data_IF_033152593715
#
_entry.id   IF_033152593715
#
_cell.length_a   1.000
_cell.length_b   1.000
_cell.length_c   1.000
_cell.angle_alpha   90.00
_cell.angle_beta   90.00
_cell.angle_gamma   90.00
#
_symmetry.space_group_name_H-M   'P 1'
#
loop_
_entity.id
_entity.type
_entity.pdbx_description
1 polymer ?
#
# COMPACT_ATOMS: atom_id res chain seq x y z
N UNK A 1 5.86 -8.90 17.27
CA UNK A 1 5.71 -8.12 16.55
C UNK A 1 3.63 -8.63 16.58
N UNK A 2 3.60 -10.14 16.87
CA UNK A 2 2.03 -10.79 16.60
C UNK A 2 1.64 -10.52 17.91
N UNK A 3 2.66 -10.22 19.03
CA UNK A 3 1.55 -10.20 20.19
C UNK A 3 1.17 -8.83 20.81
N UNK A 4 1.99 -7.84 19.79
CA UNK A 4 0.69 -6.60 20.11
C UNK A 4 1.86 -5.75 20.46
N UNK A 5 3.28 -6.00 21.15
CA UNK A 5 4.10 -5.53 21.24
C UNK A 5 4.80 -3.81 20.75
N UNK A 6 4.02 -3.95 19.13
CA UNK A 6 4.31 -2.91 17.77
C UNK A 6 3.12 -1.96 18.03
N UNK A 7 2.15 -2.17 18.66
CA UNK A 7 0.80 -1.59 18.43
C UNK A 7 -0.19 -2.31 17.98
N UNK A 8 -1.84 -1.98 18.38
CA UNK A 8 -2.73 -2.33 17.38
C UNK A 8 -2.74 -3.18 16.00
N UNK A 9 -2.04 -1.90 15.24
CA UNK A 9 -2.11 -2.30 13.88
C UNK A 9 -1.26 -2.82 13.25
N UNK A 10 -0.24 -2.87 14.02
CA UNK A 10 1.17 -3.87 13.83
C UNK A 10 0.66 -5.11 13.51
N UNK A 11 0.04 -5.58 14.77
CA UNK A 11 -0.81 -6.80 15.41
C UNK A 11 -1.64 -7.20 14.42
N UNK A 12 -2.32 -6.09 13.74
CA UNK A 12 -3.61 -6.89 12.69
C UNK A 12 -3.02 -7.02 11.57
N UNK A 13 -1.89 -6.29 10.96
CA UNK A 13 -1.43 -6.85 9.85
C UNK A 13 -0.40 -7.79 10.00
N UNK A 14 0.34 -8.18 11.23
CA UNK A 14 0.90 -9.25 11.10
C UNK A 14 -0.12 -10.63 11.44
N UNK A 15 -1.73 -10.51 12.04
CA UNK A 15 -2.30 -11.29 11.82
C UNK A 15 -2.49 -11.99 10.29
N UNK A 16 -3.33 -10.86 9.88
CA UNK A 16 -3.23 -11.51 8.20
C UNK A 16 -1.92 -11.63 7.75
N UNK A 17 -0.95 -11.22 7.53
CA UNK A 17 0.13 -11.75 7.08
C UNK A 17 0.44 -13.29 7.43
N UNK A 18 0.41 -13.48 8.30
CA UNK A 18 0.67 -14.81 8.80
C UNK A 18 -0.16 -15.79 8.36
N UNK A 19 -1.83 -15.22 8.44
CA UNK A 19 -3.12 -15.88 7.52
C UNK A 19 -2.77 -16.50 5.96
N UNK A 20 -2.28 -15.19 5.62
CA UNK A 20 -1.67 -15.51 4.19
C UNK A 20 -0.69 -16.61 3.97
N UNK A 21 0.47 -16.15 4.70
CA UNK A 21 1.59 -17.71 5.01
C UNK A 21 0.91 -18.43 5.02
N UNK A 22 0.56 -18.97 5.66
CA UNK A 22 -0.37 -20.09 6.28
C UNK A 22 -0.99 -21.07 4.77
N UNK A 23 -2.00 -20.36 4.50
CA UNK A 23 -2.73 -20.41 3.10
C UNK A 23 -1.82 -20.52 1.82
N UNK A 24 -0.64 -19.98 1.65
CA UNK A 24 0.51 -20.13 0.92
C UNK A 24 1.59 -21.22 1.10
N UNK A 25 1.46 -21.94 1.99
CA UNK A 25 2.26 -22.70 2.88
C UNK A 25 3.67 -22.11 2.85
N UNK A 26 3.80 -21.18 3.32
CA UNK A 26 4.73 -20.01 3.35
C UNK A 26 5.43 -20.50 5.19
N UNK A 27 7.38 -21.38 5.15
CA UNK A 27 7.64 -20.86 6.13
C UNK A 27 8.19 -20.33 6.66
N UNK A 28 8.76 -18.88 5.99
CA UNK A 28 8.94 -17.63 6.85
C UNK A 28 8.64 -16.69 5.83
N UNK A 29 8.77 -15.46 6.81
CA UNK A 29 8.50 -14.30 5.93
C UNK A 29 9.76 -13.51 5.65
N UNK A 30 10.45 -13.05 4.66
CA UNK A 30 11.29 -11.78 3.51
C UNK A 30 11.04 -10.51 4.50
N UNK A 31 12.20 -10.21 5.31
CA UNK A 31 12.05 -8.98 5.27
C UNK A 31 12.29 -7.75 3.66
N UNK A 32 11.76 -6.60 3.48
CA UNK A 32 11.82 -6.02 2.82
C UNK A 32 12.60 -4.53 2.60
N UNK A 33 12.71 -3.93 2.08
CA UNK A 33 13.53 -2.33 1.97
C UNK A 33 12.54 -1.47 1.42
N UNK A 34 11.52 -1.79 0.93
CA UNK A 34 10.49 -0.93 0.14
C UNK A 34 9.27 -1.65 -0.30
N UNK A 35 8.15 -0.84 0.09
CA UNK A 35 6.52 -1.41 -0.42
C UNK A 35 6.38 -0.29 -1.85
N UNK A 36 5.03 -0.81 -2.65
CA UNK A 36 4.14 -0.06 -3.15
C UNK A 36 2.84 -0.67 -3.09
N UNK A 37 1.92 -0.24 -2.53
CA UNK A 37 0.87 -0.09 -2.30
C UNK A 37 0.19 -0.21 -3.64
N UNK A 38 -0.68 -1.33 -4.20
CA UNK A 38 -1.43 -1.20 -5.13
C UNK A 38 -2.74 -1.06 -5.52
N UNK A 39 -3.62 -1.24 -4.14
CA UNK A 39 -4.80 -1.26 -4.10
C UNK A 39 -5.21 0.11 -3.16
N UNK A 40 -4.87 1.15 -4.17
CA UNK A 40 -5.25 2.39 -3.72
C UNK A 40 -6.40 3.62 -4.43
N UNK A 41 -6.62 2.63 -5.68
CA UNK A 41 -8.05 2.94 -6.43
C UNK A 41 -9.13 2.46 -5.44
N UNK A 42 -10.58 2.96 -5.17
CA UNK A 42 -11.15 2.77 -4.09
C UNK A 42 -12.32 2.60 -5.39
N UNK A 43 -12.70 0.94 -5.16
CA UNK A 43 -13.55 -0.11 -5.86
C UNK A 43 -14.39 -0.58 -4.93
N UNK A 44 -14.51 -0.37 -3.24
CA UNK A 44 -16.07 -0.63 -2.47
C UNK A 44 -15.45 -0.52 -1.43
N UNK A 45 -16.80 -0.24 0.01
CA UNK A 45 -16.24 -0.09 1.30
C UNK A 45 -15.09 -1.37 2.14
N UNK A 46 -14.61 -1.99 1.61
CA UNK A 46 -14.06 -3.23 2.48
C UNK A 46 -12.35 -2.58 2.48
N UNK A 47 -12.02 -1.81 1.21
CA UNK A 47 -10.80 -1.37 1.08
C UNK A 47 -10.83 -0.08 1.66
N UNK A 48 -11.63 0.77 1.71
CA UNK A 48 -11.61 2.29 2.43
C UNK A 48 -11.55 1.55 3.73
N UNK A 49 -12.70 1.11 4.52
CA UNK A 49 -12.28 0.88 5.84
C UNK A 49 -11.48 -0.26 6.47
N UNK A 50 -10.56 -1.05 5.35
CA UNK A 50 -9.25 -1.54 5.68
C UNK A 50 -8.24 -0.68 6.11
N UNK A 51 -8.23 0.44 5.31
CA UNK A 51 -7.18 1.42 5.17
C UNK A 51 -7.53 2.42 6.28
N UNK A 52 -8.91 3.11 6.29
CA UNK A 52 -9.01 3.72 8.16
C UNK A 52 -9.02 3.02 9.42
N UNK A 53 -9.15 1.85 9.39
CA UNK A 53 -9.23 0.53 10.48
C UNK A 53 -7.67 0.68 10.80
N UNK A 54 -6.85 0.62 9.74
CA UNK A 54 -5.19 0.57 9.96
C UNK A 54 -4.91 1.62 10.39
N UNK A 55 -5.17 2.88 10.03
CA UNK A 55 -4.90 4.33 10.44
C UNK A 55 -5.25 4.66 11.59
N UNK A 56 -6.41 4.32 12.27
CA UNK A 56 -7.04 4.87 13.10
C UNK A 56 -6.48 3.98 14.39
N UNK A 57 -6.31 3.21 14.03
CA UNK A 57 -5.41 1.52 14.75
C UNK A 57 -3.74 2.82 15.46
N UNK A 58 -3.42 3.62 14.43
CA UNK A 58 -1.97 4.61 14.65
C UNK A 58 -0.50 3.40 13.65
N UNK A 59 -0.91 3.05 12.57
CA UNK A 59 -0.33 2.47 12.02
C UNK A 59 0.28 3.47 11.48
N UNK A 60 1.96 3.26 11.42
CA UNK A 60 3.11 3.71 10.44
C UNK A 60 3.60 2.50 9.04
N UNK A 61 4.16 3.08 8.46
CA UNK A 61 5.01 2.35 7.23
C UNK A 61 6.06 2.02 8.23
N UNK A 62 6.37 0.81 7.96
CA UNK A 62 7.71 0.88 8.24
C UNK A 62 9.00 0.83 7.37
N UNK A 63 8.79 0.26 6.23
CA UNK A 63 9.86 0.68 5.46
C UNK A 63 8.97 2.35 4.30
N UNK A 64 10.52 2.60 3.02
CA UNK A 64 9.90 3.80 2.36
C UNK A 64 8.69 2.72 1.49
N UNK A 65 7.18 3.46 1.62
CA UNK A 65 6.49 3.13 0.95
C UNK A 65 5.66 4.03 0.14
N UNK A 66 5.58 3.52 -1.38
CA UNK A 66 5.00 4.51 -2.29
C UNK A 66 3.29 4.01 -2.39
N UNK A 67 2.79 4.83 -3.26
CA UNK A 67 1.34 4.79 -3.57
C UNK A 67 1.17 4.81 -5.04
N UNK A 68 0.34 3.57 -5.71
CA UNK A 68 -0.42 3.13 -6.98
C UNK A 68 -1.36 4.70 -7.66
N UNK A 69 -1.90 4.32 -8.31
CA UNK A 69 -2.11 6.05 -8.81
C UNK A 69 -3.86 5.77 -7.98
N UNK A 70 -4.61 6.86 -7.83
CA UNK A 70 -5.71 7.21 -6.88
C UNK A 70 -7.05 6.90 -8.19
N UNK A 71 -8.11 6.73 -7.80
CA UNK A 71 -9.12 7.22 -8.62
C UNK A 71 -9.30 8.53 -8.88
N UNK A 72 -9.03 9.49 -8.25
CA UNK A 72 -9.13 10.43 -7.97
C UNK A 72 -7.56 11.45 -8.33
N UNK A 73 -7.74 12.88 -9.00
CA UNK A 73 -7.15 13.83 -8.76
C UNK A 73 -6.95 13.75 -7.13
N UNK A 74 -5.62 14.20 -6.31
CA UNK A 74 -5.57 14.48 -4.77
C UNK A 74 -5.98 15.70 -4.47
N UNK A 75 -5.77 16.93 -5.71
CA UNK A 75 -6.01 18.39 -5.28
C UNK A 75 -7.12 18.77 -6.13
N UNK A 76 -7.70 17.87 -6.84
CA UNK A 76 -9.13 18.61 -7.87
C UNK A 76 -9.97 17.47 -7.61
N UNK A 77 -9.60 16.31 -6.81
CA UNK A 77 -10.99 15.37 -6.67
C UNK A 77 -12.19 15.51 -6.77
N UNK A 78 -12.78 17.17 -5.80
CA UNK A 78 -14.27 17.11 -6.62
C UNK A 78 -14.94 17.41 -7.77
N UNK A 79 -13.67 17.71 -8.73
CA UNK A 79 -13.98 18.28 -9.90
C UNK A 79 -13.97 16.97 -11.18
N UNK A 80 -14.05 16.30 -10.44
CA UNK A 80 -14.20 14.46 -11.47
C UNK A 80 -15.65 14.25 -11.89
N UNK A 81 -15.82 13.84 -12.99
CA UNK A 81 -17.42 13.56 -13.05
C UNK A 81 -18.16 12.70 -12.32
N UNK A 82 -17.45 11.78 -11.62
CA UNK A 82 -18.75 10.78 -10.44
C UNK A 82 -18.95 11.23 -9.62
N UNK A 83 -20.13 10.60 -9.07
CA UNK A 83 -20.76 10.96 -7.55
C UNK A 83 -20.06 11.35 -6.51
N UNK A 84 -20.30 12.24 -5.89
CA UNK A 84 -19.84 13.28 -4.83
C UNK A 84 -19.51 12.48 -3.71
N UNK A 85 -20.46 11.51 -3.54
CA UNK A 85 -20.13 10.31 -2.28
C UNK A 85 -19.19 9.12 -2.41
N UNK A 86 -19.25 9.30 -3.67
CA UNK A 86 -17.93 8.45 -4.04
C UNK A 86 -16.57 8.73 -4.17
N UNK A 87 -16.67 9.75 -4.38
CA UNK A 87 -15.51 10.94 -4.68
C UNK A 87 -14.82 11.04 -3.17
N UNK A 88 -15.96 11.42 -2.16
CA UNK A 88 -15.74 11.45 -0.65
C UNK A 88 -14.83 10.25 -0.53
N UNK A 89 -15.24 9.06 -0.72
CA UNK A 89 -14.92 7.81 -0.34
C UNK A 89 -13.86 7.75 -0.90
N UNK A 90 -13.21 7.88 -1.77
CA UNK A 90 -11.62 7.71 -2.75
C UNK A 90 -11.13 8.50 -1.70
N UNK A 91 -11.37 9.91 -1.75
CA UNK A 91 -10.47 11.07 -1.03
C UNK A 91 -10.28 10.58 0.63
N UNK A 92 -11.42 9.87 1.04
CA UNK A 92 -10.34 9.52 2.42
C UNK A 92 -9.88 8.37 2.35
N UNK A 93 -9.54 7.49 1.11
CA UNK A 93 -8.98 6.05 1.34
C UNK A 93 -7.34 6.67 1.36
N UNK A 94 -7.07 7.61 0.29
CA UNK A 94 -5.85 8.34 -0.18
C UNK A 94 -5.59 9.31 1.24
N UNK A 95 -6.26 9.89 1.88
CA UNK A 95 -6.00 10.58 3.40
C UNK A 95 -5.62 9.30 4.31
N UNK A 96 -6.34 8.32 4.29
CA UNK A 96 -5.82 7.16 5.14
C UNK A 96 -4.22 6.67 5.26
N UNK A 97 -3.90 6.08 3.58
CA UNK A 97 -2.89 5.59 3.63
C UNK A 97 -1.57 6.44 3.90
N UNK A 98 -1.75 8.35 3.33
CA UNK A 98 -0.73 9.65 3.58
C UNK A 98 -0.70 9.70 4.83
N UNK A 99 -1.65 9.24 5.74
CA UNK A 99 -1.11 9.61 7.45
C UNK A 99 -0.75 8.13 8.31
N UNK A 100 -0.30 6.97 7.36
CA UNK A 100 0.62 6.28 7.50
C UNK A 100 1.84 6.31 7.61
N UNK A 101 2.15 7.37 6.39
CA UNK A 101 3.59 7.90 6.21
C UNK A 101 3.87 7.37 5.04
N UNK A 102 3.16 6.82 4.22
CA UNK A 102 3.40 6.75 2.76
C UNK A 102 3.23 7.81 1.48
N UNK A 103 4.33 7.64 0.70
CA UNK A 103 4.59 8.38 -0.04
C UNK A 103 3.85 8.88 -1.51
N UNK A 104 2.66 9.60 -1.47
CA UNK A 104 1.42 9.68 -2.50
C UNK A 104 2.13 10.13 -3.81
N UNK A 105 2.83 8.60 -4.51
CA UNK A 105 3.51 9.10 -5.82
C UNK A 105 2.66 9.04 -7.01
N UNK A 106 1.13 8.44 -6.97
CA UNK A 106 -0.01 8.21 -7.76
C UNK A 106 0.52 7.88 -9.14
N UNK A 107 1.19 6.68 -8.99
CA UNK A 107 1.90 6.20 -9.89
C UNK A 107 1.97 4.75 -10.22
N UNK A 108 1.37 4.01 -11.38
CA UNK A 108 1.36 2.44 -11.80
C UNK A 108 3.12 2.22 -12.22
N UNK A 109 3.81 3.04 -12.00
CA UNK A 109 5.26 3.08 -12.50
C UNK A 109 6.46 3.56 -11.47
N UNK A 110 6.35 2.71 -10.17
CA UNK A 110 7.06 3.66 -9.19
C UNK A 110 8.56 2.94 -9.31
N UNK A 111 9.01 2.36 -10.54
CA UNK A 111 10.22 2.71 -11.25
C UNK A 111 10.55 3.48 -12.19
N UNK A 112 9.74 4.42 -12.36
CA UNK A 112 10.30 5.69 -13.45
C UNK A 112 10.45 7.18 -11.97
N UNK A 113 10.68 6.75 -11.15
CA UNK A 113 10.37 7.65 -9.74
C UNK A 113 11.80 7.28 -9.41
N UNK A 114 12.27 8.22 -8.43
CA UNK A 114 13.27 8.18 -7.44
C UNK A 114 13.58 6.94 -6.75
N UNK A 115 12.32 6.32 -6.19
CA UNK A 115 11.78 4.86 -5.46
C UNK A 115 12.36 3.39 -6.37
N UNK A 116 13.17 4.10 -7.78
CA UNK A 116 13.56 2.26 -8.52
C UNK A 116 14.62 1.77 -7.28
N UNK A 117 14.08 0.38 -7.46
CA UNK A 117 14.90 -0.36 -6.43
C UNK A 117 16.19 -0.56 -7.04
N UNK A 118 17.02 -0.78 -6.32
CA UNK A 118 18.76 -1.19 -6.77
C UNK A 118 18.33 -2.63 -6.88
N UNK A 119 19.94 -3.14 -7.52
CA UNK A 119 20.45 -4.90 -7.10
C UNK A 119 20.26 -4.82 -6.13
N UNK A 120 19.94 -6.41 -5.73
CA UNK A 120 20.14 -6.96 -4.32
C UNK A 120 19.16 -6.62 -3.37
N UNK A 121 18.25 -5.20 -3.59
CA UNK A 121 16.88 -5.03 -2.73
C UNK A 121 15.72 -5.68 -2.78
N UNK A 122 14.95 -6.30 -1.77
CA UNK A 122 13.96 -6.67 -1.27
C UNK A 122 13.20 -5.72 -1.22
N UNK A 123 11.79 -6.06 -2.19
CA UNK A 123 11.19 -4.77 -2.20
C UNK A 123 9.15 -6.25 -2.14
N UNK A 124 8.20 -5.37 -2.00
CA UNK A 124 6.89 -6.08 -1.97
C UNK A 124 6.22 -4.66 -2.41
N UNK A 125 6.18 -5.78 -3.93
CA UNK A 125 5.13 -4.68 -5.17
C UNK A 125 4.23 -5.99 -5.94
N UNK A 126 3.48 -5.32 -5.75
CA UNK A 126 1.74 -6.32 -6.56
C UNK A 126 1.69 -5.99 -7.85
N UNK A 127 2.21 -4.79 -8.43
CA UNK A 127 1.48 -4.40 -9.75
C UNK A 127 2.52 -5.59 -11.13
N UNK A 128 1.91 -5.79 -11.94
CA UNK A 128 2.33 -6.87 -12.81
C UNK A 128 3.57 -6.25 -13.94
N UNK A 129 3.28 -4.97 -14.27
CA UNK A 129 4.89 -4.25 -14.45
C UNK A 129 5.77 -4.05 -14.14
N UNK A 130 5.38 -3.65 -12.63
CA UNK A 130 6.35 -3.40 -11.71
C UNK A 130 6.99 -4.75 -11.39
N UNK A 131 6.47 -5.51 -11.33
CA UNK A 131 7.26 -7.34 -10.75
C UNK A 131 7.83 -7.25 -12.14
N UNK A 132 7.51 -7.19 -13.25
CA UNK A 132 8.10 -7.76 -14.57
C UNK A 132 9.48 -6.53 -14.61
N UNK A 133 9.08 -5.43 -14.32
CA UNK A 133 10.85 -4.67 -14.43
C UNK A 133 11.77 -4.98 -13.05
N UNK A 134 11.27 -5.62 -11.91
CA UNK A 134 11.92 -6.01 -11.07
C UNK A 134 12.81 -7.29 -11.38
N UNK A 135 12.04 -8.46 -12.18
CA UNK A 135 12.96 -8.95 -12.48
C UNK A 135 13.61 -9.18 -13.49
N UNK A 136 13.71 -8.66 -14.54
CA UNK A 136 14.21 -8.28 -15.62
C UNK A 136 15.35 -7.69 -15.26
N UNK A 137 15.59 -6.44 -14.97
CA UNK A 137 16.63 -5.47 -15.13
C UNK A 137 16.94 -4.98 -13.52
N UNK A 138 16.78 -6.22 -12.98
CA UNK A 138 17.31 -6.05 -10.97
C UNK A 138 17.89 -6.99 -10.78
N UNK A 139 18.41 -8.31 -12.12
CA UNK A 139 19.28 -9.25 -12.33
C UNK A 139 20.05 -9.50 -12.68
#
# INVERSE_FOLDING_TARGET
>A
MRNGEYGPATKMAMSILIRMAEVAGAKELLDIEGAHIYSTVYIGEAGLEYAERLASLGAKVAVPTTLNVSGLDEHHWREWAVPPDWAAKAHRQMLAYQSMGAAPTWTCAPYQTEFKPKFGQQIAWGESNAIVFANIEIS
#
